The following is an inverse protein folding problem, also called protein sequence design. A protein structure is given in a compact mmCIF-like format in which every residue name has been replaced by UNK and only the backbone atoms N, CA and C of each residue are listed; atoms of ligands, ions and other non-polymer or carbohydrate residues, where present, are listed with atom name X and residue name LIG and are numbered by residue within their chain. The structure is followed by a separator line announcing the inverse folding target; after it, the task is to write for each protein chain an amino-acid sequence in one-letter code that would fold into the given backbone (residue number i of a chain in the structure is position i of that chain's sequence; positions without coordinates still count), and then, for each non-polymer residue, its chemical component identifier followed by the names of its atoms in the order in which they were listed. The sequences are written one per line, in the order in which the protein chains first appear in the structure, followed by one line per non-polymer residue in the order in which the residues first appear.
data_IF_873977881731
#
_entry.id   IF_873977881731
#
_cell.length_a   1.000
_cell.length_b   1.000
_cell.length_c   1.000
_cell.angle_alpha   90.00
_cell.angle_beta   90.00
_cell.angle_gamma   90.00
#
_symmetry.space_group_name_H-M   'P 1'
#
loop_
_entity.id
_entity.type
_entity.pdbx_description
1 polymer ?
#
# COMPACT_ATOMS: atom_id res chain seq x y z
N UNK A 1 -84.59 33.81 13.90
CA UNK A 1 -84.08 32.91 13.97
C UNK A 1 -82.67 32.44 13.01
N UNK A 2 -82.03 32.48 13.98
CA UNK A 2 -80.60 32.48 13.81
C UNK A 2 -79.96 30.84 13.69
N UNK A 3 -79.70 30.66 12.49
CA UNK A 3 -79.22 29.16 12.07
C UNK A 3 -77.82 28.97 13.22
N UNK A 4 -77.42 27.98 13.98
CA UNK A 4 -76.46 27.40 14.77
C UNK A 4 -75.22 26.40 13.77
N UNK A 5 -74.34 27.33 13.13
CA UNK A 5 -73.59 26.35 12.16
C UNK A 5 -72.56 25.45 13.42
N UNK A 6 -72.88 24.28 13.36
CA UNK A 6 -71.85 23.51 13.90
C UNK A 6 -70.72 23.21 13.27
N UNK A 7 -69.45 23.71 14.17
CA UNK A 7 -67.75 23.35 13.81
C UNK A 7 -67.22 22.12 13.75
N UNK A 8 -67.04 21.82 13.07
CA UNK A 8 -66.46 20.20 12.28
C UNK A 8 -65.03 20.24 13.24
N UNK A 9 -64.29 18.84 13.78
CA UNK A 9 -63.65 18.63 14.54
C UNK A 9 -62.34 18.64 13.50
N UNK A 10 -61.86 19.46 13.36
CA UNK A 10 -60.25 19.23 12.53
C UNK A 10 -59.25 18.21 13.12
N UNK A 11 -59.47 16.87 12.03
CA UNK A 11 -58.97 15.70 12.31
C UNK A 11 -57.11 15.99 12.57
N UNK A 12 -56.69 15.23 13.70
CA UNK A 12 -54.89 15.40 13.89
C UNK A 12 -54.14 14.95 13.29
N UNK A 13 -53.22 15.17 12.82
CA UNK A 13 -51.99 14.38 12.24
C UNK A 13 -51.79 13.16 12.74
N UNK A 14 -52.30 11.90 12.30
CA UNK A 14 -51.39 10.43 12.92
C UNK A 14 -49.63 11.15 13.24
N UNK A 15 -48.92 10.57 14.38
CA UNK A 15 -47.59 10.51 14.83
C UNK A 15 -47.11 10.05 14.07
N UNK A 16 -46.11 10.05 13.17
CA UNK A 16 -45.37 9.44 12.29
C UNK A 16 -44.37 8.73 13.00
N UNK A 17 -44.54 7.04 12.71
CA UNK A 17 -44.08 6.50 13.94
C UNK A 17 -42.24 6.80 14.00
N UNK A 18 -42.20 6.95 15.12
CA UNK A 18 -40.63 7.23 15.51
C UNK A 18 -39.93 5.96 15.60
N UNK A 19 -39.09 5.96 14.66
CA UNK A 19 -38.49 4.66 14.63
C UNK A 19 -37.33 4.85 15.90
N UNK A 20 -37.58 4.02 16.88
CA UNK A 20 -37.11 4.16 18.17
C UNK A 20 -35.65 4.29 17.91
N UNK A 21 -34.87 5.02 18.63
CA UNK A 21 -33.29 5.37 18.57
C UNK A 21 -32.76 3.66 18.33
N UNK A 22 -33.04 3.29 19.63
CA UNK A 22 -33.08 1.89 19.90
C UNK A 22 -32.36 0.94 18.09
N UNK A 23 -33.65 0.63 17.60
CA UNK A 23 -33.77 0.14 16.07
C UNK A 23 -32.89 0.57 15.19
N UNK A 24 -32.42 1.87 15.00
CA UNK A 24 -31.49 2.74 14.77
C UNK A 24 -30.31 2.16 14.75
N UNK A 25 -29.61 2.34 16.56
CA UNK A 25 -28.28 1.66 16.70
C UNK A 25 -27.98 0.03 16.59
N UNK A 26 -29.03 -0.35 16.74
CA UNK A 26 -29.07 -2.03 16.52
C UNK A 26 -28.87 -2.55 15.06
N UNK A 27 -29.80 -1.88 14.08
CA UNK A 27 -29.28 -1.54 12.81
C UNK A 27 -27.47 -1.42 12.11
N UNK A 28 -27.05 -0.53 13.16
CA UNK A 28 -26.08 0.04 12.80
C UNK A 28 -24.64 -0.82 12.77
N UNK A 29 -25.18 -1.20 14.46
CA UNK A 29 -24.56 -2.39 15.25
C UNK A 29 -24.36 -3.29 14.15
N UNK A 30 -25.27 -4.21 13.62
CA UNK A 30 -25.65 -5.10 12.73
C UNK A 30 -24.74 -5.10 11.18
N UNK A 31 -24.97 -3.74 10.97
CA UNK A 31 -24.34 -3.47 9.70
C UNK A 31 -22.73 -3.34 10.42
N UNK A 32 -22.34 -2.94 11.12
CA UNK A 32 -20.71 -3.06 11.51
C UNK A 32 -20.52 -4.71 10.96
N UNK A 33 -21.32 -5.34 12.51
CA UNK A 33 -20.75 -6.70 12.51
C UNK A 33 -20.85 -7.44 11.38
N UNK A 34 -21.19 -6.99 10.20
CA UNK A 34 -21.63 -7.75 9.06
C UNK A 34 -20.08 -7.36 8.17
N UNK A 35 -19.91 -5.79 8.20
CA UNK A 35 -18.49 -5.85 7.64
C UNK A 35 -17.68 -6.03 8.19
N UNK A 36 -17.47 -5.77 9.35
CA UNK A 36 -16.23 -6.88 10.39
C UNK A 36 -16.05 -8.14 10.37
N UNK A 37 -16.96 -8.74 9.46
CA UNK A 37 -16.99 -10.33 9.33
C UNK A 37 -16.59 -10.51 8.11
N UNK A 38 -16.76 -9.98 7.38
CA UNK A 38 -16.38 -9.44 5.61
C UNK A 38 -15.22 -9.33 5.55
N UNK A 39 -14.57 -8.31 6.18
CA UNK A 39 -13.20 -7.76 6.28
C UNK A 39 -12.27 -9.05 6.72
N UNK A 40 -12.63 -9.48 7.91
CA UNK A 40 -12.45 -10.52 8.45
C UNK A 40 -11.96 -11.81 7.45
N UNK A 41 -13.28 -12.09 7.10
CA UNK A 41 -13.12 -13.14 5.75
C UNK A 41 -12.38 -12.85 4.48
N UNK A 42 -12.46 -11.81 4.10
CA UNK A 42 -11.61 -11.15 2.99
C UNK A 42 -9.87 -11.60 3.47
N UNK A 43 -9.43 -10.95 4.41
CA UNK A 43 -8.29 -11.09 5.02
C UNK A 43 -7.37 -12.56 4.69
N UNK A 44 -8.61 -13.48 4.92
CA UNK A 44 -8.10 -14.90 5.29
C UNK A 44 -7.80 -15.52 4.03
N UNK A 45 -8.29 -14.40 2.92
CA UNK A 45 -8.57 -15.83 1.47
C UNK A 45 -7.69 -14.61 0.52
N UNK A 46 -7.19 -13.60 0.71
CA UNK A 46 -6.21 -12.53 0.31
C UNK A 46 -5.05 -13.04 -0.98
N UNK A 47 -4.39 -14.12 -0.17
CA UNK A 47 -3.21 -14.73 -0.44
C UNK A 47 -3.71 -15.32 -2.32
N UNK A 48 -5.24 -15.57 -2.27
CA UNK A 48 -5.35 -16.40 -4.11
C UNK A 48 -5.10 -14.99 -4.88
N UNK A 49 -5.01 -14.19 -4.08
CA UNK A 49 -4.67 -13.24 -5.03
C UNK A 49 -3.45 -12.78 -5.90
N UNK A 50 -2.21 -13.64 -4.62
CA UNK A 50 -0.68 -13.00 -4.70
C UNK A 50 -1.18 -13.81 -5.83
N UNK A 51 0.34 -12.78 -7.15
CA UNK A 51 1.14 -13.36 -8.29
C UNK A 51 2.36 -13.39 -7.84
N UNK A 52 3.01 -12.90 -7.28
CA UNK A 52 4.59 -12.75 -7.42
C UNK A 52 5.01 -13.68 -6.00
N UNK A 53 5.96 -14.50 -6.31
CA UNK A 53 6.23 -15.08 -5.07
C UNK A 53 7.86 -14.52 -4.58
N UNK A 54 7.52 -14.48 -2.84
CA UNK A 54 9.11 -14.13 -2.35
C UNK A 54 10.50 -14.49 -2.95
N UNK A 55 10.26 -15.69 -2.98
CA UNK A 55 11.25 -16.59 -3.57
C UNK A 55 11.92 -16.08 -4.99
N UNK A 56 11.23 -16.26 -5.76
CA UNK A 56 11.00 -15.87 -6.84
C UNK A 56 11.87 -14.66 -7.14
N UNK A 57 11.20 -13.51 -6.55
CA UNK A 57 11.99 -11.92 -6.17
C UNK A 57 13.13 -11.70 -5.83
N UNK A 58 13.52 -12.74 -4.84
CA UNK A 58 14.43 -12.80 -3.96
C UNK A 58 15.40 -13.18 -5.14
N UNK A 59 15.44 -14.26 -5.86
CA UNK A 59 16.38 -15.17 -6.54
C UNK A 59 16.59 -14.10 -8.08
N UNK A 60 15.57 -13.30 -8.06
CA UNK A 60 15.62 -11.99 -9.51
C UNK A 60 16.64 -10.95 -9.21
N UNK A 61 16.18 -10.60 -7.64
CA UNK A 61 17.27 -9.71 -7.19
C UNK A 61 18.47 -10.30 -7.55
N UNK A 62 18.98 -11.10 -6.61
CA UNK A 62 19.75 -12.00 -6.79
C UNK A 62 20.96 -11.88 -8.49
N UNK A 63 20.20 -12.25 -9.03
CA UNK A 63 20.72 -12.38 -10.63
C UNK A 63 21.13 -11.11 -11.45
N UNK A 64 19.83 -9.92 -10.33
CA UNK A 64 20.15 -8.48 -10.99
C UNK A 64 21.58 -8.06 -10.91
N UNK A 65 22.32 -8.49 -9.57
CA UNK A 65 22.82 -7.93 -8.87
C UNK A 65 24.26 -8.54 -9.69
N UNK A 66 24.29 -9.78 -9.78
CA UNK A 66 25.29 -10.36 -10.86
C UNK A 66 25.57 -10.36 -12.13
N UNK A 67 24.53 -9.73 -12.95
CA UNK A 67 24.44 -9.23 -14.15
C UNK A 67 24.86 -8.04 -14.34
N UNK A 68 24.16 -6.67 -13.54
CA UNK A 68 24.83 -5.87 -13.62
C UNK A 68 25.86 -5.13 -12.35
N UNK A 69 27.14 -5.29 -11.83
CA UNK A 69 27.65 -5.22 -10.69
C UNK A 69 27.93 -4.10 -11.04
N UNK A 70 27.85 -2.95 -9.60
CA UNK A 70 27.95 -1.44 -9.70
C UNK A 70 27.16 -0.38 -10.37
N UNK A 71 26.02 -1.21 -11.12
CA UNK A 71 25.31 -0.91 -12.10
C UNK A 71 23.78 -0.52 -11.34
N UNK A 72 23.17 0.39 -10.80
CA UNK A 72 21.84 -0.08 -10.28
C UNK A 72 20.85 0.42 -11.45
N UNK A 73 20.91 0.98 -12.54
CA UNK A 73 20.11 1.02 -13.37
C UNK A 73 19.93 -0.25 -14.54
N UNK A 74 21.18 -0.66 -14.70
CA UNK A 74 21.56 -2.07 -15.17
C UNK A 74 19.90 -3.24 -14.05
N UNK A 75 20.59 -3.14 -12.91
CA UNK A 75 19.84 -4.20 -12.04
C UNK A 75 18.69 -3.85 -12.08
N UNK A 76 18.41 -2.75 -12.57
CA UNK A 76 16.62 -2.39 -12.43
C UNK A 76 15.92 -2.48 -14.02
N UNK A 77 17.16 -2.40 -15.25
CA UNK A 77 16.43 -3.24 -16.24
C UNK A 77 16.38 -4.56 -16.54
N UNK A 78 17.39 -5.33 -15.86
CA UNK A 78 17.07 -6.86 -15.77
C UNK A 78 16.03 -6.87 -15.34
N UNK A 79 15.30 -6.48 -13.78
CA UNK A 79 14.51 -6.86 -13.12
C UNK A 79 13.49 -6.89 -14.12
N UNK A 80 12.92 -6.00 -14.50
CA UNK A 80 11.54 -5.08 -15.28
C UNK A 80 11.56 -6.27 -16.35
N UNK A 81 12.91 -6.28 -17.15
CA UNK A 81 12.71 -7.67 -18.53
C UNK A 81 12.31 -8.63 -17.61
N UNK A 82 13.12 -9.42 -16.75
CA UNK A 82 13.02 -10.62 -16.28
C UNK A 82 11.02 -10.77 -16.28
N UNK A 83 11.04 -9.88 -15.11
CA UNK A 83 9.11 -9.79 -15.34
C UNK A 83 8.37 -9.68 -15.87
N UNK A 84 8.71 -8.74 -17.13
CA UNK A 84 7.93 -9.18 -18.56
C UNK A 84 7.91 -9.97 -19.19
N UNK A 85 9.15 -10.69 -19.29
CA UNK A 85 9.33 -11.93 -19.88
C UNK A 85 8.05 -13.05 -18.98
N UNK A 86 8.39 -13.08 -17.27
CA UNK A 86 7.93 -14.37 -16.66
C UNK A 86 6.83 -14.72 -17.09
N UNK A 87 5.85 -13.13 -16.82
CA UNK A 87 4.92 -12.72 -15.93
C UNK A 87 3.79 -12.36 -17.32
N UNK A 88 2.54 -13.41 -18.28
CA UNK A 88 1.64 -12.95 -18.99
C UNK A 88 1.06 -11.70 -18.84
N UNK A 89 0.95 -10.28 -19.23
CA UNK A 89 -0.07 -9.25 -19.40
C UNK A 89 -1.59 -9.51 -19.07
N UNK A 90 -1.85 -10.72 -19.39
CA UNK A 90 -3.41 -10.92 -18.73
C UNK A 90 -3.48 -11.73 -17.80
N UNK A 91 -2.18 -12.08 -16.79
CA UNK A 91 -2.21 -12.15 -15.47
C UNK A 91 -1.76 -10.78 -14.21
N UNK A 92 -0.72 -10.09 -14.90
CA UNK A 92 -0.24 -9.14 -13.94
C UNK A 92 0.15 -7.90 -15.05
N UNK A 93 -0.17 -6.78 -15.05
CA UNK A 93 0.46 -5.30 -15.85
C UNK A 93 1.70 -4.92 -15.01
N UNK A 94 2.85 -4.69 -15.87
CA UNK A 94 3.99 -4.44 -15.31
C UNK A 94 4.43 -2.89 -15.99
N UNK A 95 4.54 -2.05 -15.54
CA UNK A 95 4.93 -0.63 -15.97
C UNK A 95 6.40 -0.52 -16.45
N UNK A 96 6.64 -0.92 -17.36
CA UNK A 96 8.14 -0.21 -18.55
C UNK A 96 8.61 1.08 -18.41
N UNK A 97 7.89 2.23 -18.04
CA UNK A 97 7.92 3.57 -18.12
C UNK A 97 8.99 4.22 -17.17
N UNK A 98 9.59 3.79 -16.43
CA UNK A 98 10.55 4.17 -15.45
C UNK A 98 9.70 5.95 -14.88
N UNK A 99 8.75 5.58 -14.53
CA UNK A 99 8.15 6.95 -14.41
C UNK A 99 8.63 7.18 -12.41
N UNK A 100 9.83 7.67 -12.14
CA UNK A 100 9.88 8.24 -11.03
C UNK A 100 9.27 9.51 -10.04
N UNK A 101 8.97 9.41 -8.90
CA UNK A 101 8.80 10.09 -7.90
C UNK A 101 9.22 9.82 -6.47
N UNK A 102 9.48 11.08 -6.00
CA UNK A 102 9.60 11.35 -4.63
C UNK A 102 8.43 10.25 -3.68
N UNK A 103 8.94 9.66 -2.73
CA UNK A 103 8.65 9.20 -1.83
C UNK A 103 9.08 9.74 -0.21
N UNK A 104 8.42 10.08 0.94
CA UNK A 104 8.15 11.23 1.70
C UNK A 104 6.92 10.01 2.48
N UNK A 105 7.62 9.75 3.72
CA UNK A 105 7.14 8.66 4.99
C UNK A 105 7.73 8.46 5.98
N UNK A 106 7.45 8.67 6.97
CA UNK A 106 7.45 7.99 8.56
C UNK A 106 8.81 9.12 8.63
N UNK A 107 9.16 10.02 8.24
CA UNK A 107 10.34 11.12 8.50
C UNK A 107 11.37 10.59 7.14
N UNK A 108 11.34 9.61 6.53
CA UNK A 108 12.22 9.33 5.70
C UNK A 108 12.02 9.85 4.46
N UNK A 109 13.02 10.04 3.04
CA UNK A 109 12.77 10.41 2.44
C UNK A 109 13.52 9.70 1.04
N UNK A 110 12.78 8.99 -0.31
CA UNK A 110 13.62 8.56 -1.17
C UNK A 110 13.08 8.47 -2.30
N UNK A 111 13.67 8.13 -3.27
CA UNK A 111 12.56 7.84 -4.97
C UNK A 111 11.98 6.80 -4.85
N UNK A 112 10.73 6.52 -5.60
CA UNK A 112 10.27 5.35 -6.00
C UNK A 112 9.95 5.17 -7.05
N UNK A 113 10.19 4.38 -7.73
CA UNK A 113 9.58 3.91 -9.77
C UNK A 113 8.66 2.49 -8.85
N UNK A 114 6.95 2.69 -9.49
CA UNK A 114 6.38 1.70 -9.60
C UNK A 114 6.53 0.47 -10.58
N UNK A 115 6.69 -0.66 -10.16
CA UNK A 115 6.49 -1.73 -11.52
C UNK A 115 5.43 -2.35 -11.44
N UNK A 116 4.63 -2.21 -10.49
CA UNK A 116 3.46 -2.99 -9.98
C UNK A 116 2.70 -2.76 -9.25
N UNK A 117 1.62 -2.02 -8.97
CA UNK A 117 0.41 -1.62 -8.18
C UNK A 117 -0.54 -2.04 -8.66
N UNK A 118 -1.43 -3.12 -7.17
CA UNK A 118 -2.94 -3.88 -7.36
C UNK A 118 -3.22 -3.45 -6.32
N UNK A 119 -4.32 -4.15 -5.43
CA UNK A 119 -4.84 -3.45 -4.62
C UNK A 119 -4.21 -4.65 -3.50
N UNK A 120 -4.16 -5.99 -4.00
CA UNK A 120 -3.35 -6.59 -3.11
C UNK A 120 -2.01 -6.98 -2.79
N UNK A 121 -1.35 -6.45 -4.17
CA UNK A 121 0.16 -6.32 -4.27
C UNK A 121 0.71 -5.00 -4.88
N UNK A 122 1.64 -4.97 -4.26
CA UNK A 122 2.79 -4.07 -5.11
C UNK A 122 4.20 -4.36 -4.95
N UNK A 123 5.10 -3.93 -6.53
CA UNK A 123 6.40 -3.94 -6.61
C UNK A 123 6.89 -2.78 -6.99
N UNK A 124 8.16 -2.37 -6.46
CA UNK A 124 8.53 -1.37 -6.60
C UNK A 124 10.24 -0.87 -6.69
N UNK A 125 10.81 -0.43 -7.24
CA UNK A 125 11.91 -0.05 -6.97
C UNK A 125 12.19 1.50 -5.57
N UNK A 126 12.62 1.42 -4.55
CA UNK A 126 12.64 2.51 -3.65
C UNK A 126 14.73 2.62 -2.91
N UNK A 127 14.37 3.54 -2.63
CA UNK A 127 16.09 4.23 -2.76
C UNK A 127 16.48 5.03 -2.37
N UNK A 128 17.34 5.69 -2.32
CA UNK A 128 18.22 7.38 -2.25
C UNK A 128 19.46 6.86 -2.24
N UNK A 129 20.10 8.03 -3.63
CA UNK A 129 21.64 7.80 -3.52
C UNK A 129 22.42 8.95 -2.22
N UNK A 130 21.29 9.54 -1.03
CA UNK A 130 22.25 9.90 -0.23
C UNK A 130 22.21 9.33 1.25
N UNK A 131 21.28 8.95 1.43
CA UNK A 131 20.83 7.99 2.67
C UNK A 131 19.06 8.77 3.47
N UNK A 132 18.64 7.77 4.48
CA UNK A 132 17.31 8.60 5.02
C UNK A 132 17.12 7.28 6.20
N UNK A 133 16.55 7.52 7.27
CA UNK A 133 16.08 7.45 8.04
C UNK A 133 14.31 7.75 8.32
N UNK A 134 13.52 6.65 9.66
CA UNK A 134 12.72 6.65 9.61
C UNK A 134 11.93 5.69 10.41
N UNK A 135 10.53 6.47 10.83
CA UNK A 135 9.23 5.12 11.33
C UNK A 135 8.77 4.15 10.15
N UNK A 136 8.80 3.03 9.78
CA UNK A 136 8.48 2.11 8.72
C UNK A 136 7.23 1.90 8.95
N UNK A 137 6.61 2.31 9.32
CA UNK A 137 5.20 2.24 9.27
C UNK A 137 4.85 1.29 10.10
N UNK A 138 3.03 1.15 10.10
CA UNK A 138 2.27 -0.06 11.00
C UNK A 138 1.31 -0.45 9.75
N UNK A 139 1.89 -1.70 8.76
CA UNK A 139 1.35 -1.86 7.61
C UNK A 139 0.23 -3.06 7.48
N UNK A 140 -0.35 -3.36 6.87
CA UNK A 140 -1.52 -4.36 6.73
C UNK A 140 -1.08 -5.15 5.56
N UNK A 141 -0.11 -5.22 5.36
CA UNK A 141 1.23 -6.40 4.78
C UNK A 141 2.32 -6.38 4.88
N UNK A 142 2.59 -7.97 4.65
CA UNK A 142 4.21 -7.73 4.73
C UNK A 142 5.29 -6.88 3.91
N UNK A 143 5.90 -6.98 4.00
CA UNK A 143 6.94 -5.94 2.99
C UNK A 143 8.38 -6.48 2.86
N UNK A 144 9.02 -6.80 1.54
CA UNK A 144 10.09 -7.44 1.30
C UNK A 144 11.00 -6.27 0.48
N UNK A 145 11.98 -6.20 1.26
CA UNK A 145 13.26 -5.19 1.12
C UNK A 145 14.35 -5.72 0.16
N UNK A 146 14.38 -6.38 -1.01
CA UNK A 146 15.12 -7.34 -1.68
C UNK A 146 16.77 -5.95 -1.94
N UNK A 147 17.36 -5.96 -1.00
CA UNK A 147 18.58 -5.31 -1.33
C UNK A 147 19.59 -5.22 -2.49
N UNK A 148 19.62 -4.12 -3.17
CA UNK A 148 20.27 -4.35 -4.48
C UNK A 148 21.81 -3.70 -4.31
N UNK A 149 21.53 -2.72 -3.80
CA UNK A 149 22.59 -1.84 -3.57
C UNK A 149 22.80 -1.13 -2.01
N UNK A 150 24.53 -0.81 -1.31
CA UNK A 150 24.07 -0.39 -0.27
C UNK A 150 24.18 -1.42 1.21
N UNK A 151 23.44 -0.33 1.55
CA UNK A 151 22.88 -0.94 3.31
C UNK A 151 21.30 -0.79 3.65
N UNK A 152 20.66 -1.33 4.29
CA UNK A 152 19.12 -1.20 4.99
C UNK A 152 19.62 -1.72 6.51
N UNK A 153 19.58 -0.39 7.46
CA UNK A 153 19.47 -1.32 8.91
C UNK A 153 18.22 -0.94 9.22
N UNK A 154 18.11 -1.64 10.51
CA UNK A 154 16.49 -1.46 11.03
C UNK A 154 16.98 -1.92 12.91
N UNK A 155 15.77 -1.59 13.23
CA UNK A 155 15.57 -2.45 14.81
C UNK A 155 14.17 -1.90 14.71
N UNK A 156 13.95 -2.76 16.29
CA UNK A 156 12.32 -2.67 16.95
C UNK A 156 12.78 -2.22 18.16
N UNK A 157 11.64 -1.15 19.05
CA UNK A 157 11.66 -0.63 20.36
C UNK A 157 12.44 -1.55 20.89
N UNK A 158 13.13 -1.70 21.94
CA UNK A 158 13.77 -2.61 22.94
C UNK A 158 14.75 -3.76 22.66
N UNK A 159 15.07 -3.56 20.93
CA UNK A 159 16.55 -4.08 20.69
C UNK A 159 17.82 -2.91 21.15
N UNK A 160 18.90 -3.56 21.30
CA UNK A 160 19.96 -2.78 21.77
C UNK A 160 21.18 -2.87 20.49
N UNK A 161 20.81 -4.12 19.65
CA UNK A 161 21.61 -4.05 18.43
C UNK A 161 20.96 -3.80 17.35
N UNK A 162 21.11 -2.94 16.27
CA UNK A 162 20.56 -3.34 14.84
C UNK A 162 20.93 -4.27 14.02
N UNK A 163 19.61 -4.58 13.36
CA UNK A 163 19.98 -5.50 12.35
C UNK A 163 20.11 -4.71 10.77
N UNK A 164 21.24 -5.63 10.24
CA UNK A 164 22.01 -4.87 9.10
C UNK A 164 22.08 -5.77 7.55
N UNK A 165 21.17 -5.60 6.95
CA UNK A 165 21.24 -5.98 5.68
C UNK A 165 21.75 -5.22 4.43
N UNK A 166 22.73 -6.48 3.47
CA UNK A 166 23.17 -5.99 2.55
C UNK A 166 22.87 -6.44 1.44
N UNK A 167 24.13 -6.05 0.24
CA UNK A 167 23.50 -6.96 -1.32
C UNK A 167 22.95 -8.21 -1.18
N UNK A 168 21.95 -8.43 -1.59
CA UNK A 168 21.23 -9.73 -2.03
C UNK A 168 20.97 -10.52 -0.42
N UNK A 169 20.88 -9.46 0.08
CA UNK A 169 19.72 -10.11 1.29
C UNK A 169 18.25 -9.30 1.15
N UNK A 170 17.26 -10.21 1.92
CA UNK A 170 16.04 -9.74 1.90
C UNK A 170 15.94 -9.15 3.34
N UNK A 171 15.48 -7.89 3.42
CA UNK A 171 14.61 -7.47 4.94
C UNK A 171 13.31 -7.55 4.93
N UNK A 172 12.63 -8.70 5.87
CA UNK A 172 11.05 -8.71 5.84
C UNK A 172 10.33 -7.69 6.77
N UNK A 173 9.95 -6.64 6.52
CA UNK A 173 8.77 -6.09 7.53
C UNK A 173 7.32 -6.88 8.21
N UNK A 174 7.40 -7.54 8.64
CA UNK A 174 6.28 -8.35 8.64
C UNK A 174 4.86 -7.24 9.20
N UNK A 175 3.87 -7.49 8.41
CA UNK A 175 2.53 -6.85 8.80
C UNK A 175 2.59 -6.58 10.27
N UNK A 176 2.15 -5.43 10.85
CA UNK A 176 1.37 -5.17 11.64
C UNK A 176 3.03 -4.39 13.17
N UNK A 177 4.11 -4.67 12.35
CA UNK A 177 5.25 -4.66 13.26
C UNK A 177 5.50 -3.06 12.84
N UNK A 178 6.12 -2.53 13.65
CA UNK A 178 6.94 -1.45 13.80
C UNK A 178 8.45 -1.54 13.59
N UNK A 179 9.29 -0.75 12.72
CA UNK A 179 10.56 -0.41 13.23
C UNK A 179 10.74 0.90 12.67
N UNK A 180 12.07 1.55 13.54
CA UNK A 180 12.92 2.17 12.61
C UNK A 180 13.88 1.58 11.72
N UNK A 181 13.64 2.19 10.73
CA UNK A 181 15.15 1.51 9.23
C UNK A 181 15.42 2.81 8.85
N UNK A 182 16.83 2.49 8.25
CA UNK A 182 17.56 3.38 7.41
C UNK A 182 18.35 2.69 6.25
N UNK A 183 18.10 3.59 4.82
CA UNK A 183 18.24 3.33 3.99
C UNK A 183 20.14 4.01 3.90
N UNK A 184 20.98 3.44 4.46
CA UNK A 184 22.30 3.90 4.81
C UNK A 184 22.92 4.93 3.88
N UNK A 185 23.44 4.67 3.06
CA UNK A 185 24.47 5.30 2.10
C UNK A 185 24.27 4.53 0.50
N UNK A 186 23.68 5.94 -0.25
CA UNK A 186 23.66 5.39 -1.84
C UNK A 186 22.61 3.75 -1.73
N UNK A 187 21.56 3.41 -0.73
CA UNK A 187 20.96 1.97 -0.64
C UNK A 187 19.61 2.21 -1.44
N UNK A 188 19.64 1.27 -2.35
CA UNK A 188 18.59 0.99 -3.45
C UNK A 188 18.05 -0.60 -3.33
N UNK A 189 16.57 -0.97 -3.34
CA UNK A 189 16.16 -2.14 -3.06
C UNK A 189 14.97 -2.01 -4.58
N UNK A 190 15.12 -3.60 -4.39
CA UNK A 190 13.36 -3.90 -5.01
C UNK A 190 12.68 -4.33 -3.93
N UNK A 191 11.73 -3.42 -3.67
CA UNK A 191 10.45 -3.88 -2.61
C UNK A 191 9.27 -4.11 -2.81
N UNK A 192 9.05 -5.21 -2.25
CA UNK A 192 7.21 -5.82 -2.56
C UNK A 192 7.11 -6.22 -1.25
N UNK A 193 5.51 -5.74 -1.23
CA UNK A 193 4.46 -5.63 -0.23
C UNK A 193 3.19 -6.53 -0.60
N UNK A 194 3.05 -7.41 -0.06
CA UNK A 194 1.59 -8.37 -0.02
C UNK A 194 0.30 -8.31 0.72
N UNK A 195 -0.34 -7.61 0.86
CA UNK A 195 -1.53 -7.04 1.54
C UNK A 195 -2.77 -6.18 1.48
N UNK A 196 -2.97 -5.75 1.97
CA UNK A 196 -4.14 -4.23 1.41
C UNK A 196 -3.84 -3.19 0.72
N UNK A 197 -3.21 -3.13 -0.09
CA UNK A 197 -2.04 -2.31 -0.57
C UNK A 197 -2.66 -0.87 -0.15
N UNK A 198 -4.10 -0.34 -0.47
CA UNK A 198 -4.83 0.67 -0.32
C UNK A 198 -5.04 1.31 1.17
N UNK A 199 -4.85 0.40 2.23
CA UNK A 199 -4.69 1.19 3.38
C UNK A 199 -3.24 1.52 4.13
N UNK A 200 -2.25 1.40 3.21
CA UNK A 200 -0.67 1.56 2.78
C UNK A 200 -0.48 3.05 2.50
N UNK A 201 -1.54 3.45 2.33
CA UNK A 201 -1.72 5.11 1.01
C UNK A 201 -1.41 5.88 2.35
N UNK A 202 -2.23 5.42 2.85
CA UNK A 202 -2.44 6.87 4.27
C UNK A 202 -1.08 7.35 4.73
N UNK A 203 -0.34 6.16 5.22
CA UNK A 203 1.15 6.40 5.81
C UNK A 203 1.89 7.20 4.48
N UNK A 204 2.42 6.09 3.72
CA UNK A 204 2.73 6.91 2.27
C UNK A 204 2.73 8.73 1.92
N UNK A 205 1.78 8.74 1.99
CA UNK A 205 0.99 10.65 2.01
C UNK A 205 1.10 11.55 3.13
N UNK A 206 1.41 10.43 3.94
CA UNK A 206 0.91 11.84 5.53
C UNK A 206 2.19 12.49 5.43
N UNK A 207 3.57 12.63 5.34
CA UNK A 207 4.49 13.50 5.53
C UNK A 207 4.43 14.49 4.06
N UNK A 208 4.17 13.89 3.40
CA UNK A 208 3.85 15.09 1.57
C UNK A 208 2.32 15.78 2.00
N UNK A 209 1.65 15.63 2.66
CA UNK A 209 0.00 16.17 2.99
C UNK A 209 0.95 16.98 4.07
N UNK A 210 1.48 16.95 5.13
CA UNK A 210 1.69 17.67 6.09
C UNK A 210 3.00 18.20 6.62
N UNK A 211 4.00 17.78 5.75
CA UNK A 211 4.96 17.94 5.88
C UNK A 211 5.83 18.81 4.70
N UNK A 212 5.64 18.05 3.73
CA UNK A 212 6.99 18.82 2.56
C UNK A 212 5.49 19.83 1.46
N UNK A 213 4.33 19.11 1.54
CA UNK A 213 3.39 20.11 0.76
C UNK A 213 3.26 19.76 -1.01
N UNK A 214 4.29 19.06 -0.66
CA UNK A 214 4.63 18.75 -2.61
C UNK A 214 3.55 18.30 -3.43
N UNK A 215 2.76 19.19 -3.48
CA UNK A 215 1.91 18.55 -4.70
C UNK A 215 1.84 18.32 -5.87
N UNK A 216 2.73 18.79 -6.89
CA UNK A 216 3.26 17.75 -7.76
C UNK A 216 3.40 16.22 -7.92
N UNK A 217 4.18 16.36 -6.42
CA UNK A 217 4.79 14.77 -5.96
C UNK A 217 3.48 13.52 -6.20
N UNK A 218 2.76 14.82 -4.97
CA UNK A 218 1.31 13.70 -4.49
C UNK A 218 0.21 13.34 -6.00
N UNK A 219 0.08 13.92 -6.85
CA UNK A 219 -0.55 13.71 -7.89
C UNK A 219 -0.09 12.82 -8.96
N UNK A 220 1.76 13.06 -8.47
CA UNK A 220 2.18 12.12 -10.13
C UNK A 220 1.98 10.85 -9.50
N UNK A 221 2.21 10.73 -7.83
CA UNK A 221 2.11 9.10 -7.04
C UNK A 221 0.50 8.82 -7.34
N UNK A 222 -0.57 9.82 -7.25
CA UNK A 222 -1.67 9.03 -7.22
C UNK A 222 -1.90 8.76 -8.53
N UNK A 223 -1.78 9.44 -9.85
CA UNK A 223 -2.03 9.09 -10.88
C UNK A 223 -1.45 7.80 -11.43
N UNK A 224 0.15 7.54 -11.10
CA UNK A 224 0.39 6.81 -11.36
C UNK A 224 0.11 4.98 -10.66
N UNK A 225 0.15 5.45 -9.69
CA UNK A 225 -0.83 4.24 -8.48
C UNK A 225 -2.14 3.86 -8.87
N UNK A 226 -2.89 4.63 -9.16
CA UNK A 226 -4.26 4.53 -9.48
C UNK A 226 -4.20 4.16 -11.10
N UNK A 227 -3.98 4.62 -12.14
CA UNK A 227 -3.38 3.53 -13.35
C UNK A 227 -2.87 2.38 -13.32
N UNK A 228 -1.94 2.60 -12.82
CA UNK A 228 -1.73 0.65 -12.64
C UNK A 228 -2.47 -0.12 -11.77
N UNK A 229 -3.25 0.30 -10.62
CA UNK A 229 -4.10 -0.27 -10.01
C UNK A 229 -5.42 -0.81 -11.02
N UNK A 230 -6.09 0.51 -11.69
CA UNK A 230 -7.16 0.31 -12.65
C UNK A 230 -6.88 -0.55 -13.44
N UNK A 231 -5.66 -0.31 -14.24
CA UNK A 231 -4.91 -1.51 -15.51
C UNK A 231 -4.76 -3.17 -15.27
N UNK A 232 -4.47 -3.36 -13.50
CA UNK A 232 -4.79 -5.01 -12.88
C UNK A 232 -5.89 -5.03 -12.82
N UNK A 233 -7.35 -4.36 -12.10
CA UNK A 233 -8.38 -4.35 -11.91
C UNK A 233 -9.12 -5.05 -13.25
N UNK A 234 -8.52 -4.27 -14.72
CA UNK A 234 -9.49 -4.29 -15.57
C UNK A 234 -8.47 -6.03 -15.99
N UNK A 235 -7.65 -6.41 -15.97
CA UNK A 235 -7.34 -7.75 -15.98
C UNK A 235 -7.65 -9.10 -15.12
N UNK A 236 -8.44 -8.59 -14.49
CA UNK A 236 -9.10 -9.33 -12.96
C UNK A 236 -7.99 -9.61 -11.98
N UNK A 237 -6.43 -8.54 -11.85
CA UNK A 237 -6.15 -8.83 -11.10
C UNK A 237 -6.33 -8.09 -9.61
N UNK A 238 -6.73 -8.77 -8.47
CA UNK A 238 -7.26 -7.45 -7.42
C UNK A 238 -6.10 -7.30 -6.90
#
# INVERSE_FOLDING_TARGET
MASSKKSTPKATPKPAASTSCFVVWAKRLVILAVLLATFAWLDTIKDRWYVFEPGFLHELAQSAIEASPNDTAGMITHIVTNLTETYPKNQININTKQEWVFNNAGGAMGAMYIIHASITEYLIIFGTPLGTEGHSGIHTADDYFHILVGEQWAFQPGQLEMERYTPGMVHLMPRGVAKQYKMHEGCWAMEYARGWIPLMLPFGFADTITSTLDVPTLYNTIRITGREMIKNLLIGKI
#
